data_IF_769983456883
#
_entry.id   IF_769983456883
#
_cell.length_a   1.000
_cell.length_b   1.000
_cell.length_c   1.000
_cell.angle_alpha   90.00
_cell.angle_beta   90.00
_cell.angle_gamma   90.00
#
_symmetry.space_group_name_H-M   'P 1'
#
loop_
_entity.id
_entity.type
_entity.pdbx_description
1 polymer ?
#
# COMPACT_ATOMS: atom_id res chain seq x y z
N UNK A 1 -21.09 -7.01 23.58
CA UNK A 1 -20.26 -5.78 23.15
C UNK A 1 -20.12 -5.94 21.84
N UNK A 2 -20.40 -4.82 20.82
CA UNK A 2 -20.60 -4.84 19.45
C UNK A 2 -19.21 -4.21 18.83
N UNK A 3 -18.70 -5.18 17.70
CA UNK A 3 -17.59 -5.36 17.11
C UNK A 3 -16.22 -4.00 16.48
N UNK A 4 -15.16 -3.94 17.31
CA UNK A 4 -14.29 -3.07 16.67
C UNK A 4 -13.53 -3.47 15.41
N UNK A 5 -14.09 -4.04 14.60
CA UNK A 5 -13.90 -4.69 13.36
C UNK A 5 -14.01 -4.40 12.29
N UNK A 6 -15.27 -3.43 11.81
CA UNK A 6 -15.60 -2.97 10.94
C UNK A 6 -14.64 -1.13 10.81
N UNK A 7 -14.54 -0.72 11.70
CA UNK A 7 -13.84 0.99 11.81
C UNK A 7 -12.38 0.66 11.76
N UNK A 8 -11.50 -0.42 11.80
CA UNK A 8 -9.85 -0.60 11.90
C UNK A 8 -10.04 -1.01 10.06
N UNK A 9 -10.99 -1.86 9.64
CA UNK A 9 -10.81 -2.34 8.01
C UNK A 9 -10.39 -0.87 7.28
N UNK A 10 -11.51 -0.11 7.39
CA UNK A 10 -12.29 1.48 7.03
C UNK A 10 -10.82 2.24 7.10
N UNK A 11 -10.30 1.64 8.38
CA UNK A 11 -9.31 2.97 8.75
C UNK A 11 -8.03 2.71 7.91
N UNK A 12 -7.59 1.07 7.98
CA UNK A 12 -6.16 0.95 7.12
C UNK A 12 -6.25 0.84 5.40
N UNK A 13 -7.85 0.69 5.33
CA UNK A 13 -7.96 0.64 3.44
C UNK A 13 -7.62 2.29 3.15
N UNK A 14 -8.39 3.33 4.12
CA UNK A 14 -8.28 4.80 4.03
C UNK A 14 -6.32 5.06 3.86
N UNK A 15 -6.02 4.57 4.78
CA UNK A 15 -3.90 4.74 4.99
C UNK A 15 -3.54 4.39 3.91
N UNK A 16 -3.46 3.13 3.30
CA UNK A 16 -2.92 3.03 2.22
C UNK A 16 -3.06 3.56 1.00
N UNK A 17 -4.24 3.90 0.52
CA UNK A 17 -4.79 4.40 -1.00
C UNK A 17 -4.46 5.75 -0.34
N UNK A 18 -4.03 6.42 0.95
CA UNK A 18 -3.83 7.92 1.12
C UNK A 18 -2.23 7.84 0.50
N UNK A 19 -1.59 6.71 1.13
CA UNK A 19 -0.02 6.75 1.19
C UNK A 19 0.16 6.45 -0.75
N UNK A 20 -0.43 5.36 -1.28
CA UNK A 20 -0.34 5.23 -2.77
C UNK A 20 -0.27 6.05 -3.05
N UNK A 21 -1.38 7.42 -3.34
CA UNK A 21 -1.92 8.61 -3.59
C UNK A 21 -0.78 9.17 -3.76
N UNK A 22 0.03 9.57 -2.51
CA UNK A 22 1.43 10.73 -2.18
C UNK A 22 2.47 9.87 -2.91
N UNK A 23 2.65 8.47 -3.02
CA UNK A 23 3.85 8.19 -4.19
C UNK A 23 3.76 8.28 -5.16
N UNK A 24 2.14 8.15 -5.94
CA UNK A 24 1.96 8.70 -6.73
C UNK A 24 2.45 10.03 -7.55
N UNK A 25 1.82 10.99 -6.37
CA UNK A 25 1.99 12.29 -6.76
C UNK A 25 3.45 12.86 -7.02
N UNK A 26 4.15 12.26 -5.90
CA UNK A 26 5.59 12.52 -5.63
C UNK A 26 6.01 11.80 -7.44
N UNK A 27 6.26 10.72 -7.60
CA UNK A 27 6.33 10.34 -9.15
C UNK A 27 6.54 11.42 -10.16
N UNK A 28 5.11 11.63 -10.16
CA UNK A 28 4.48 12.89 -11.35
C UNK A 28 5.34 13.75 -10.96
N UNK A 29 5.74 14.74 -10.26
CA UNK A 29 6.22 16.00 -9.63
C UNK A 29 7.87 15.58 -10.00
N UNK A 30 9.12 14.61 -10.14
CA UNK A 30 10.13 13.99 -10.03
C UNK A 30 10.29 14.10 -11.73
N UNK A 31 8.86 13.91 -12.40
CA UNK A 31 8.99 13.24 -13.77
C UNK A 31 8.89 14.43 -14.38
N UNK A 32 7.98 15.39 -14.31
CA UNK A 32 8.22 17.24 -14.14
C UNK A 32 9.77 17.91 -14.24
N UNK A 33 9.88 17.55 -12.73
CA UNK A 33 10.95 18.14 -12.79
C UNK A 33 12.31 17.51 -13.60
N UNK A 34 12.37 16.64 -13.38
CA UNK A 34 13.32 15.59 -14.88
C UNK A 34 13.21 16.30 -15.93
N UNK A 35 12.28 16.47 -16.75
CA UNK A 35 11.77 17.30 -18.28
C UNK A 35 12.45 18.31 -17.87
N UNK A 36 12.30 19.45 -16.77
CA UNK A 36 12.76 20.58 -17.29
C UNK A 36 14.11 20.67 -16.55
N UNK A 37 14.73 20.25 -15.90
CA UNK A 37 16.38 19.68 -16.17
C UNK A 37 17.24 19.21 -17.22
N UNK A 38 16.11 18.45 -17.95
CA UNK A 38 16.67 17.74 -19.10
C UNK A 38 16.72 18.94 -20.57
N UNK A 39 15.25 19.75 -20.54
CA UNK A 39 15.59 20.87 -21.16
C UNK A 39 16.77 22.07 -20.64
N UNK A 40 16.59 22.21 -19.69
CA UNK A 40 17.79 23.24 -19.09
C UNK A 40 19.75 22.55 -19.65
N UNK A 41 19.79 21.12 -19.67
CA UNK A 41 21.10 20.83 -19.57
C UNK A 41 21.13 20.98 -21.44
N UNK A 42 19.57 20.51 -22.43
CA UNK A 42 20.12 20.79 -23.91
C UNK A 42 20.02 22.20 -24.23
N UNK A 43 19.85 23.48 -23.31
CA UNK A 43 20.15 24.09 -23.66
C UNK A 43 21.54 24.72 -23.43
N UNK A 44 21.97 24.67 -22.16
CA UNK A 44 23.37 24.62 -21.80
C UNK A 44 24.34 24.16 -22.66
N UNK A 45 23.87 22.76 -22.88
CA UNK A 45 24.82 21.57 -24.23
C UNK A 45 24.89 22.34 -25.40
N UNK A 46 24.25 23.11 -26.06
CA UNK A 46 24.15 24.13 -27.25
C UNK A 46 25.09 25.25 -26.98
N UNK A 47 25.56 25.68 -25.87
CA UNK A 47 25.90 27.06 -25.26
C UNK A 47 27.45 26.71 -25.12
N UNK A 48 27.89 25.90 -24.41
CA UNK A 48 29.05 25.03 -24.29
C UNK A 48 29.34 23.40 -24.67
N UNK A 49 30.08 23.95 -25.58
CA UNK A 49 30.55 22.56 -26.35
C UNK A 49 32.09 22.34 -25.90
N UNK A 50 32.82 22.81 -24.64
CA UNK A 50 34.20 22.55 -24.41
C UNK A 50 34.28 21.79 -23.27
N UNK A 51 35.31 20.88 -22.89
CA UNK A 51 35.72 20.01 -21.51
C UNK A 51 34.63 20.39 -21.00
N UNK A 52 34.35 21.62 -20.04
CA UNK A 52 33.34 21.49 -18.84
C UNK A 52 31.58 21.32 -19.56
N UNK A 53 31.73 21.75 -20.76
CA UNK A 53 30.42 20.61 -21.21
C UNK A 53 30.04 19.36 -20.97
N UNK A 54 31.12 18.69 -21.45
CA UNK A 54 30.72 17.43 -21.49
C UNK A 54 30.75 16.66 -19.77
N UNK A 55 31.74 17.27 -18.67
CA UNK A 55 31.84 17.13 -17.48
C UNK A 55 29.90 17.38 -16.92
N UNK A 56 29.62 19.06 -17.47
CA UNK A 56 28.28 18.67 -16.64
C UNK A 56 26.73 18.16 -17.48
N UNK A 57 27.20 17.40 -18.90
CA UNK A 57 26.27 16.67 -19.55
C UNK A 57 26.73 15.16 -18.27
N UNK A 58 27.51 14.79 -18.00
CA UNK A 58 28.04 13.84 -17.34
C UNK A 58 27.13 13.66 -15.81
N UNK A 59 27.00 14.92 -15.21
CA UNK A 59 26.81 15.55 -13.83
C UNK A 59 25.33 15.06 -14.09
N UNK A 60 24.87 15.81 -15.29
CA UNK A 60 23.04 15.72 -15.44
C UNK A 60 22.80 14.54 -15.92
N UNK A 61 23.21 13.65 -16.41
CA UNK A 61 22.63 12.18 -17.17
C UNK A 61 23.39 11.30 -15.19
N UNK A 62 24.26 11.38 -14.70
CA UNK A 62 23.81 10.89 -13.26
C UNK A 62 22.61 10.90 -12.50
N UNK A 63 22.55 12.35 -12.31
CA UNK A 63 21.35 12.92 -11.57
C UNK A 63 20.28 12.38 -12.29
N UNK A 64 20.08 12.57 -13.74
CA UNK A 64 18.59 11.78 -13.79
C UNK A 64 18.87 10.58 -13.59
N UNK A 65 19.65 9.27 -13.66
CA UNK A 65 19.47 7.64 -13.20
C UNK A 65 19.33 7.97 -11.44
N UNK A 66 19.68 8.87 -10.99
CA UNK A 66 19.22 9.14 -9.53
C UNK A 66 17.65 8.82 -9.30
N UNK A 67 17.53 10.30 -9.98
CA UNK A 67 15.17 10.33 -10.54
C UNK A 67 15.13 8.93 -10.60
N UNK A 68 15.48 8.64 -11.77
CA UNK A 68 14.89 7.18 -12.59
C UNK A 68 14.79 6.45 -11.31
N UNK A 69 16.05 6.39 -10.61
CA UNK A 69 16.06 5.00 -9.19
C UNK A 69 15.28 5.29 -8.45
N UNK A 70 14.93 6.78 -7.76
CA UNK A 70 13.85 6.89 -6.71
C UNK A 70 12.43 6.78 -7.17
N UNK A 71 12.03 7.19 -8.51
CA UNK A 71 10.91 6.65 -9.17
C UNK A 71 10.77 5.56 -9.49
N UNK A 72 11.90 4.42 -9.65
CA UNK A 72 11.61 3.17 -9.38
C UNK A 72 11.51 2.24 -8.14
N UNK A 73 12.15 3.29 -7.13
CA UNK A 73 11.45 2.38 -5.15
C UNK A 73 10.24 2.96 -5.12
N UNK A 74 9.75 3.88 -5.37
CA UNK A 74 8.06 4.54 -5.13
C UNK A 74 7.34 3.44 -5.56
N UNK A 75 7.03 3.15 -7.11
CA UNK A 75 6.64 2.26 -7.67
C UNK A 75 7.04 0.92 -7.00
N UNK A 76 7.99 0.79 -6.78
CA UNK A 76 8.14 -1.06 -5.69
C UNK A 76 7.12 -0.56 -4.31
N UNK A 77 7.01 0.04 -3.85
CA UNK A 77 6.70 0.70 -2.90
C UNK A 77 5.09 1.07 -2.40
N UNK A 78 4.68 1.31 -3.74
CA UNK A 78 3.02 0.93 -4.32
C UNK A 78 2.63 0.02 -4.58
N UNK A 79 3.43 -0.89 -5.33
CA UNK A 79 3.41 -2.65 -5.32
C UNK A 79 3.48 -3.31 -3.99
N UNK A 80 4.25 -2.86 -2.78
CA UNK A 80 3.89 -3.80 -2.02
C UNK A 80 2.67 -3.21 -0.61
N UNK A 81 2.72 -1.60 -0.87
CA UNK A 81 0.84 -1.63 0.32
C UNK A 81 0.05 -1.88 -0.82
N UNK A 82 0.05 -2.14 -2.05
CA UNK A 82 -0.76 -2.95 -2.45
C UNK A 82 -0.99 -4.43 -2.37
N UNK A 83 0.07 -5.42 -2.06
CA UNK A 83 0.31 -7.12 -2.00
C UNK A 83 -0.46 -6.52 -0.40
N UNK A 84 0.48 -5.57 0.26
CA UNK A 84 -0.18 -5.51 1.65
C UNK A 84 -1.78 -5.28 2.10
N UNK A 85 -2.21 -4.54 1.29
CA UNK A 85 -3.76 -4.36 1.44
C UNK A 85 -4.44 -5.62 0.84
N UNK A 86 -4.62 -6.27 0.17
CA UNK A 86 -5.13 -7.42 -0.68
C UNK A 86 -4.84 -8.25 0.33
N UNK A 87 -3.53 -8.80 1.20
CA UNK A 87 -3.28 -9.87 2.10
C UNK A 87 -4.03 -9.14 3.31
N UNK A 88 -4.42 -8.12 4.06
CA UNK A 88 -4.57 -7.80 4.97
C UNK A 88 -6.40 -7.75 4.71
N UNK A 89 -7.11 -7.32 3.63
CA UNK A 89 -8.12 -8.06 3.09
C UNK A 89 -8.29 -9.39 3.21
N UNK A 90 -7.74 -10.22 2.45
CA UNK A 90 -8.21 -12.04 2.49
C UNK A 90 -7.93 -12.03 4.31
N UNK A 91 -7.25 -11.88 4.62
CA UNK A 91 -7.03 -12.42 6.57
C UNK A 91 -7.99 -11.81 6.93
N UNK A 92 -8.96 -10.71 7.13
CA UNK A 92 -9.76 -10.32 7.60
C UNK A 92 -11.04 -11.08 7.21
N UNK A 93 -11.03 -11.51 5.97
CA UNK A 93 -12.63 -12.49 5.34
C UNK A 93 -12.35 -13.60 6.35
N UNK A 94 -11.46 -13.92 6.13
CA UNK A 94 -10.95 -15.70 6.70
C UNK A 94 -11.33 -15.63 7.92
N UNK A 95 -11.01 -14.48 8.38
CA UNK A 95 -10.94 -14.13 10.54
C UNK A 95 -12.48 -14.24 10.69
N UNK A 96 -13.19 -13.46 9.32
CA UNK A 96 -14.85 -12.97 9.65
C UNK A 96 -15.32 -14.41 9.57
N UNK A 97 -15.20 -14.87 8.66
CA UNK A 97 -15.83 -16.42 8.24
C UNK A 97 -15.45 -17.40 9.46
N UNK A 98 -14.45 -17.41 9.77
CA UNK A 98 -14.16 -18.24 10.98
C UNK A 98 -14.71 -18.07 12.40
N UNK A 99 -15.10 -16.46 12.76
CA UNK A 99 -16.36 -15.73 13.60
C UNK A 99 -17.37 -16.67 13.64
N UNK A 100 -18.02 -16.19 12.15
CA UNK A 100 -19.23 -16.66 12.21
C UNK A 100 -19.79 -18.28 11.95
N UNK A 101 -18.59 -18.88 11.67
CA UNK A 101 -18.27 -20.16 12.27
C UNK A 101 -18.73 -20.29 13.73
N UNK A 102 -17.62 -19.99 14.56
CA UNK A 102 -18.10 -20.42 15.79
C UNK A 102 -18.62 -19.63 16.89
N UNK A 103 -19.40 -18.55 15.91
CA UNK A 103 -20.54 -17.82 16.64
C UNK A 103 -21.89 -18.96 16.62
N UNK A 104 -21.82 -19.56 15.23
CA UNK A 104 -23.04 -20.44 14.79
C UNK A 104 -22.78 -21.93 15.63
N UNK A 105 -21.81 -22.21 15.49
CA UNK A 105 -21.18 -23.60 16.80
C UNK A 105 -21.83 -22.91 18.49
N UNK A 106 -21.45 -21.82 19.03
CA UNK A 106 -21.62 -21.55 20.07
C UNK A 106 -22.90 -21.37 20.35
N UNK A 107 -23.95 -21.20 19.63
CA UNK A 107 -25.09 -20.53 19.57
C UNK A 107 -25.99 -21.95 19.33
N UNK A 108 -25.48 -23.26 18.85
CA UNK A 108 -25.70 -24.47 18.89
C UNK A 108 -25.49 -25.43 19.92
N UNK A 109 -24.32 -24.56 20.80
CA UNK A 109 -24.29 -25.70 21.95
C UNK A 109 -24.81 -24.71 23.59
N UNK A 110 -25.52 -24.03 23.27
CA UNK A 110 -26.36 -23.06 24.39
C UNK A 110 -28.03 -23.89 24.70
N UNK A 111 -28.43 -24.82 24.29
CA UNK A 111 -29.66 -25.58 24.66
C UNK A 111 -29.87 -26.59 24.67
N UNK A 112 -29.17 -27.53 25.78
CA UNK A 112 -29.06 -29.11 26.28
C UNK A 112 -29.33 -29.23 27.60
N UNK A 113 -29.33 -28.28 28.64
CA UNK A 113 -29.09 -27.98 29.32
C UNK A 113 -30.56 -27.98 30.64
N UNK A 114 -32.07 -28.18 29.95
CA UNK A 114 -33.08 -28.19 30.89
C UNK A 114 -33.48 -29.41 30.50
N UNK A 115 -33.53 -30.00 29.59
CA UNK A 115 -34.79 -31.56 29.45
C UNK A 115 -34.24 -32.52 29.71
N UNK A 116 -32.45 -32.81 29.92
CA UNK A 116 -31.62 -34.06 29.71
C UNK A 116 -31.79 -34.76 31.76
N UNK A 117 -32.04 -33.40 32.26
CA UNK A 117 -32.25 -33.91 34.43
C UNK A 117 -33.04 -34.37 34.67
N UNK A 118 -34.13 -33.82 33.79
CA UNK A 118 -35.48 -34.70 34.35
C UNK A 118 -36.29 -36.33 33.59
N UNK A 119 -35.46 -36.51 33.00
CA UNK A 119 -35.01 -38.15 32.43
C UNK A 119 -34.87 -39.47 33.16
N UNK A 120 -33.98 -38.71 34.09
CA UNK A 120 -32.75 -39.98 35.06
C UNK A 120 -33.73 -39.79 36.40
N UNK A 121 -34.69 -39.38 36.36
CA UNK A 121 -34.99 -39.53 37.98
C UNK A 121 -36.71 -39.56 38.30
N UNK A 122 -37.36 -40.26 36.77
CA UNK A 122 -38.66 -40.64 36.79
C UNK A 122 -38.56 -42.13 36.77
#
# INVERSE_FOLDING_TARGET
MSTPSGNLQQSSTATYATAVQYLEGARSQMAAVQGQVADAAATLSAHYQGPDGHAYAQVMANWSAEVDRIKATCEAMENQLDNSLMASNKTQSDNSGAVQQAGHLSISHGSVSDGVYSSLTS
#
